data_IF_775252539149
#
_entry.id   IF_775252539149
#
_cell.length_a   1.000
_cell.length_b   1.000
_cell.length_c   1.000
_cell.angle_alpha   90.00
_cell.angle_beta   90.00
_cell.angle_gamma   90.00
#
_symmetry.space_group_name_H-M   'P 1'
#
loop_
_entity.id
_entity.type
_entity.pdbx_description
1 polymer ?
#
# COMPACT_ATOMS: atom_id res chain seq x y z
N UNK A 1 -8.80 9.90 54.63
CA UNK A 1 -9.11 10.84 53.99
C UNK A 1 -7.82 10.88 53.11
N UNK A 2 -7.52 10.14 52.19
CA UNK A 2 -6.49 9.87 51.85
C UNK A 2 -5.90 10.69 50.51
N UNK A 3 -5.31 11.67 50.24
CA UNK A 3 -5.21 12.05 48.91
C UNK A 3 -4.35 11.68 47.61
N UNK A 4 -5.21 10.87 46.42
CA UNK A 4 -4.08 10.53 45.41
C UNK A 4 -3.94 11.82 44.82
N UNK A 5 -2.34 11.39 44.93
CA UNK A 5 -1.39 12.75 44.17
C UNK A 5 -1.53 11.78 42.90
N UNK A 6 -1.68 12.97 41.65
CA UNK A 6 -1.88 12.61 40.53
C UNK A 6 -1.09 12.33 39.58
N UNK A 7 -2.12 11.62 38.32
CA UNK A 7 -1.01 10.83 36.89
C UNK A 7 -1.26 12.10 36.40
N UNK A 8 0.16 12.88 36.16
CA UNK A 8 -0.08 13.98 35.36
C UNK A 8 1.28 13.80 33.99
N UNK A 9 1.66 12.96 33.24
CA UNK A 9 2.23 13.21 32.51
C UNK A 9 2.26 11.83 31.21
N UNK A 10 1.13 12.35 30.76
CA UNK A 10 0.88 11.58 29.26
C UNK A 10 0.67 12.09 28.36
N UNK A 11 1.53 13.08 27.70
CA UNK A 11 1.01 13.72 26.42
C UNK A 11 2.71 13.85 25.69
N UNK A 12 3.44 13.55 24.75
CA UNK A 12 4.19 14.27 23.67
C UNK A 12 5.24 13.52 23.81
N UNK A 13 5.11 12.08 22.58
CA UNK A 13 6.89 11.25 22.13
C UNK A 13 5.66 10.66 21.03
N UNK A 14 4.92 11.76 20.19
CA UNK A 14 4.66 10.99 18.71
C UNK A 14 5.30 12.31 17.47
N UNK A 15 6.46 13.23 18.15
CA UNK A 15 7.32 13.51 17.13
C UNK A 15 7.75 13.07 15.69
N UNK A 16 6.65 12.83 14.86
CA UNK A 16 6.87 13.06 13.68
C UNK A 16 8.47 13.14 12.98
N UNK A 17 8.78 12.00 12.91
CA UNK A 17 10.79 11.90 12.58
C UNK A 17 9.84 12.02 10.85
N UNK A 18 9.89 12.77 10.53
CA UNK A 18 9.46 13.48 9.02
C UNK A 18 11.44 13.24 8.38
N UNK A 19 11.56 12.07 8.04
CA UNK A 19 12.99 12.02 7.21
C UNK A 19 12.87 12.85 6.22
N UNK A 20 12.94 14.26 6.09
CA UNK A 20 13.43 15.14 5.14
C UNK A 20 14.55 14.88 4.79
N UNK A 21 14.45 14.09 3.66
CA UNK A 21 15.65 13.77 2.64
C UNK A 21 16.44 12.18 2.60
N UNK A 22 15.74 11.33 2.85
CA UNK A 22 15.91 9.92 2.92
C UNK A 22 14.84 9.50 1.84
N UNK A 23 15.64 8.95 1.03
CA UNK A 23 15.72 8.54 -0.71
C UNK A 23 14.56 7.24 -0.33
N UNK A 24 13.39 6.81 -0.63
CA UNK A 24 13.04 6.19 -0.23
C UNK A 24 13.58 4.82 -0.81
N UNK A 25 14.10 4.26 -0.14
CA UNK A 25 14.73 2.78 -0.39
C UNK A 25 13.94 1.89 -1.50
N UNK A 26 12.44 1.70 -1.31
CA UNK A 26 11.42 0.93 -1.77
C UNK A 26 10.83 1.41 -2.87
N UNK A 27 11.22 2.76 -3.12
CA UNK A 27 10.69 3.45 -4.19
C UNK A 27 10.43 2.28 -5.72
N UNK A 28 11.62 1.85 -6.15
CA UNK A 28 12.01 0.43 -7.30
C UNK A 28 10.38 0.12 -6.86
N UNK A 29 10.60 -0.77 -5.85
CA UNK A 29 9.98 -2.01 -5.37
C UNK A 29 8.10 -1.14 -5.83
N UNK A 30 7.72 -0.26 -4.96
CA UNK A 30 6.77 0.54 -4.95
C UNK A 30 6.16 0.68 -6.22
N UNK A 31 6.94 1.32 -7.39
CA UNK A 31 6.48 1.80 -8.62
C UNK A 31 6.09 -0.06 -9.40
N UNK A 32 6.84 -1.18 -9.11
CA UNK A 32 6.29 -2.10 -9.81
C UNK A 32 5.27 -3.25 -9.23
N UNK A 33 4.73 -2.28 -7.80
CA UNK A 33 3.91 -3.61 -7.33
C UNK A 33 2.44 -2.33 -7.17
N UNK A 34 2.45 -0.91 -7.48
CA UNK A 34 1.29 -0.35 -7.20
C UNK A 34 0.73 -0.61 -9.07
N UNK A 35 0.61 -0.81 -10.16
CA UNK A 35 0.02 -1.33 -10.95
C UNK A 35 -0.03 -2.79 -10.99
N UNK A 36 -0.19 -3.64 -10.21
CA UNK A 36 -0.60 -5.40 -10.40
C UNK A 36 -1.90 -5.13 -10.19
N UNK A 37 -2.74 -6.04 -10.69
CA UNK A 37 -4.36 -5.98 -10.87
C UNK A 37 -4.93 -6.33 -9.07
N UNK A 38 -4.59 -7.28 -8.50
CA UNK A 38 -4.43 -7.80 -7.17
C UNK A 38 -4.56 -6.50 -6.45
N UNK A 39 -4.18 -5.93 -6.21
CA UNK A 39 -4.37 -3.96 -5.91
C UNK A 39 -5.47 -3.24 -6.56
N UNK A 40 -5.22 -2.96 -7.83
CA UNK A 40 -6.63 -1.94 -8.80
C UNK A 40 -7.71 -2.90 -8.57
N UNK A 41 -7.89 -3.77 -7.90
CA UNK A 41 -9.59 -4.62 -8.22
C UNK A 41 -10.21 -3.84 -6.94
N UNK A 42 -9.49 -3.45 -5.85
CA UNK A 42 -10.08 -3.29 -4.69
C UNK A 42 -10.54 -1.49 -4.58
N UNK A 43 -10.21 -0.58 -5.32
CA UNK A 43 -10.13 0.41 -5.49
C UNK A 43 -12.00 1.17 -5.96
N UNK A 44 -11.98 0.15 -7.45
CA UNK A 44 -13.15 0.30 -7.80
C UNK A 44 -14.84 0.20 -7.35
N UNK A 45 -14.85 -0.89 -6.24
CA UNK A 45 -15.89 -0.83 -5.58
C UNK A 45 -16.54 0.24 -4.34
N UNK A 46 -15.40 -0.04 -3.88
CA UNK A 46 -15.99 0.76 -2.25
C UNK A 46 -15.70 2.15 -1.92
N UNK A 47 -15.61 3.03 -2.98
CA UNK A 47 -15.44 4.16 -3.10
C UNK A 47 -16.82 5.18 -2.45
N UNK A 48 -17.74 4.86 -2.36
CA UNK A 48 -19.09 5.58 -2.73
C UNK A 48 -19.93 5.58 -1.18
N UNK A 49 -20.09 4.74 0.19
CA UNK A 49 -20.64 4.12 0.77
C UNK A 49 -19.84 4.70 2.48
N UNK A 50 -19.49 5.95 2.98
CA UNK A 50 -19.64 6.15 4.55
C UNK A 50 -20.98 6.83 4.82
N UNK A 51 -21.45 6.41 5.43
CA UNK A 51 -23.09 6.57 5.58
C UNK A 51 -23.05 6.59 7.16
N UNK A 52 -23.17 7.67 8.26
CA UNK A 52 -23.03 7.82 8.93
C UNK A 52 -24.14 6.81 10.26
N UNK A 53 -23.70 5.76 10.84
CA UNK A 53 -25.29 5.24 11.89
C UNK A 53 -24.90 5.54 13.44
N UNK A 54 -25.12 6.08 14.06
CA UNK A 54 -25.06 6.18 15.51
C UNK A 54 -26.46 6.13 16.16
N UNK A 55 -26.78 5.48 17.72
CA UNK A 55 -27.71 5.10 18.54
C UNK A 55 -27.39 5.00 19.80
N UNK A 56 -27.53 5.70 21.16
CA UNK A 56 -27.28 5.81 22.38
C UNK A 56 -26.00 6.34 23.24
N UNK A 57 -26.16 7.17 23.61
CA UNK A 57 -27.46 8.64 24.45
C UNK A 57 -26.74 9.99 25.22
N UNK A 58 -26.86 10.94 25.07
CA UNK A 58 -27.50 11.88 25.82
C UNK A 58 -25.43 12.66 25.19
N UNK A 59 -26.18 14.01 24.15
CA UNK A 59 -25.45 15.22 24.28
C UNK A 59 -26.25 16.59 24.62
N UNK A 60 -25.33 17.63 25.31
CA UNK A 60 -25.81 18.82 25.13
C UNK A 60 -24.77 19.47 24.17
N UNK A 61 -25.03 20.00 23.38
CA UNK A 61 -24.66 21.10 22.56
C UNK A 61 -25.20 21.77 21.57
N UNK A 62 -25.40 23.31 21.73
CA UNK A 62 -26.29 23.77 21.13
C UNK A 62 -25.92 23.76 19.93
N UNK A 63 -26.59 24.04 18.72
CA UNK A 63 -25.98 24.28 16.96
C UNK A 63 -27.34 25.15 16.80
N UNK A 64 -26.70 26.37 16.25
CA UNK A 64 -27.82 26.94 15.76
C UNK A 64 -27.85 26.67 14.36
N UNK A 65 -28.98 26.72 13.73
CA UNK A 65 -29.20 27.20 11.95
C UNK A 65 -29.23 26.08 11.32
N UNK A 66 -30.35 25.49 10.92
CA UNK A 66 -31.84 26.03 10.40
C UNK A 66 -31.47 26.23 8.91
N UNK A 67 -31.76 25.86 7.92
CA UNK A 67 -33.12 25.32 7.09
C UNK A 67 -32.96 24.59 6.16
N UNK A 68 -34.20 24.32 5.63
CA UNK A 68 -35.04 22.62 5.24
C UNK A 68 -34.90 21.89 4.39
N UNK A 69 -35.20 20.99 4.04
CA UNK A 69 -36.43 20.06 3.50
C UNK A 69 -36.70 20.33 2.02
N UNK A 70 -36.96 19.04 1.00
CA UNK A 70 -37.80 18.62 0.14
C UNK A 70 -37.30 17.12 -0.23
N UNK A 71 -37.88 15.95 0.17
CA UNK A 71 -38.73 14.87 0.40
C UNK A 71 -38.97 14.47 -1.16
N UNK A 72 -38.60 12.82 -0.96
CA UNK A 72 -38.83 11.96 -2.32
C UNK A 72 -38.94 10.44 -1.53
N UNK A 73 -39.44 9.99 -0.65
CA UNK A 73 -40.35 8.50 -0.68
C UNK A 73 -39.60 7.69 -2.15
N UNK A 74 -39.08 6.57 -1.77
CA UNK A 74 -39.15 5.06 -2.56
C UNK A 74 -38.22 3.71 -2.67
N UNK A 75 -38.61 2.68 -2.16
CA UNK A 75 -38.10 1.53 -2.38
C UNK A 75 -37.22 1.31 -1.32
N UNK A 76 -37.26 0.97 -0.64
CA UNK A 76 -36.48 -0.88 0.20
C UNK A 76 -35.51 -1.39 -0.92
N UNK A 77 -34.66 -1.72 0.06
CA UNK A 77 -33.67 -2.36 -0.78
C UNK A 77 -33.69 -3.79 0.36
N UNK A 78 -34.07 -5.10 0.31
CA UNK A 78 -33.71 -6.01 0.81
C UNK A 78 -32.28 -6.77 1.62
N UNK A 79 -32.40 -6.94 2.78
CA UNK A 79 -31.17 -7.40 3.27
C UNK A 79 -29.89 -7.84 2.95
N UNK A 80 -28.85 -7.66 2.70
CA UNK A 80 -27.22 -8.40 1.58
C UNK A 80 -27.08 -8.79 2.99
N UNK A 81 -27.27 -10.14 2.60
CA UNK A 81 -26.38 -11.31 3.73
C UNK A 81 -24.78 -11.37 3.63
N UNK A 82 -24.06 -10.80 3.98
CA UNK A 82 -22.95 -11.30 4.35
C UNK A 82 -22.20 -12.16 4.84
N UNK A 83 -21.64 -13.00 3.74
CA UNK A 83 -20.98 -14.49 4.98
C UNK A 83 -20.25 -13.79 5.86
N UNK A 84 -20.29 -14.25 6.72
CA UNK A 84 -19.91 -14.54 8.37
C UNK A 84 -18.17 -14.12 8.37
N UNK A 85 -17.80 -13.41 8.70
CA UNK A 85 -16.53 -12.99 8.90
C UNK A 85 -15.57 -13.88 9.51
N UNK A 86 -14.55 -14.42 8.69
CA UNK A 86 -13.68 -15.49 9.48
C UNK A 86 -12.78 -15.07 10.75
N UNK A 87 -13.17 -14.29 11.72
CA UNK A 87 -12.76 -13.75 12.52
C UNK A 87 -12.39 -14.42 13.95
N UNK A 88 -12.43 -15.37 14.13
CA UNK A 88 -12.62 -16.12 15.34
C UNK A 88 -11.79 -17.94 15.23
N UNK A 89 -11.18 -17.84 14.31
CA UNK A 89 -10.65 -19.01 14.02
C UNK A 89 -8.85 -19.13 14.05
N UNK A 90 -8.45 -18.41 14.79
CA UNK A 90 -6.90 -18.01 15.38
C UNK A 90 -6.53 -17.99 16.33
N UNK A 91 -7.33 -18.87 17.62
CA UNK A 91 -7.03 -19.50 18.76
C UNK A 91 -7.24 -20.42 19.05
N UNK A 92 -6.58 -21.58 19.48
CA UNK A 92 -6.85 -23.35 19.99
C UNK A 92 -6.50 -24.04 18.73
N UNK A 93 -5.25 -24.28 18.41
CA UNK A 93 -4.84 -25.77 18.01
C UNK A 93 -3.54 -26.40 18.84
N UNK A 94 -3.75 -26.46 20.07
CA UNK A 94 -2.98 -27.45 20.25
C UNK A 94 -3.53 -28.60 20.46
N UNK A 95 -2.75 -30.08 20.09
CA UNK A 95 -2.83 -31.08 20.13
C UNK A 95 -4.22 -31.50 19.59
N UNK A 96 -3.90 -32.78 18.55
CA UNK A 96 -4.24 -33.73 17.76
C UNK A 96 -3.88 -34.13 16.16
N UNK A 97 -2.61 -34.94 16.06
CA UNK A 97 -2.20 -35.09 14.87
C UNK A 97 -3.19 -35.27 13.69
N UNK A 98 -3.39 -34.28 12.62
CA UNK A 98 -3.63 -34.39 11.51
C UNK A 98 -2.77 -34.31 10.39
N UNK A 99 -2.16 -35.57 9.92
CA UNK A 99 -0.98 -35.93 8.99
C UNK A 99 -1.68 -34.65 8.18
N UNK A 100 -1.45 -33.57 7.21
CA UNK A 100 -1.70 -33.10 6.36
C UNK A 100 -0.21 -33.52 5.69
N UNK A 101 -0.59 -34.44 4.45
CA UNK A 101 0.67 -34.65 3.70
C UNK A 101 0.90 -33.52 2.63
N UNK A 102 1.70 -32.55 3.34
CA UNK A 102 2.27 -31.64 2.37
C UNK A 102 3.12 -32.14 1.30
N UNK A 103 2.39 -32.66 0.55
CA UNK A 103 3.34 -32.87 -0.58
C UNK A 103 4.50 -31.65 -1.02
N UNK A 104 5.93 -32.48 -0.84
CA UNK A 104 7.36 -31.52 -0.62
C UNK A 104 6.79 -30.64 -2.67
N UNK A 105 6.65 -29.17 -2.58
CA UNK A 105 6.15 -27.92 -3.59
C UNK A 105 8.10 -28.27 -3.93
N UNK A 106 8.25 -28.50 -5.30
CA UNK A 106 9.01 -28.76 -5.72
C UNK A 106 10.11 -26.79 -5.72
N UNK A 107 10.38 -26.53 -5.67
CA UNK A 107 11.05 -25.11 -5.48
C UNK A 107 12.38 -25.23 -6.47
N UNK A 108 12.22 -25.97 -7.39
CA UNK A 108 13.76 -26.27 -8.37
C UNK A 108 13.52 -25.36 -9.41
N UNK A 109 12.34 -25.43 -10.54
CA UNK A 109 12.00 -24.60 -11.19
C UNK A 109 11.63 -23.37 -10.88
N UNK A 110 11.03 -22.64 -9.69
CA UNK A 110 11.24 -21.58 -9.62
C UNK A 110 12.57 -20.79 -9.42
N UNK A 111 13.20 -21.56 -8.26
CA UNK A 111 15.15 -21.04 -8.41
C UNK A 111 15.61 -20.75 -9.82
N UNK A 112 15.48 -21.73 -11.16
CA UNK A 112 15.86 -21.69 -11.83
C UNK A 112 15.32 -20.74 -12.90
N UNK A 113 13.92 -19.99 -12.28
CA UNK A 113 13.33 -19.14 -13.78
C UNK A 113 14.02 -17.89 -13.13
N UNK A 114 14.17 -17.84 -11.21
CA UNK A 114 14.84 -16.24 -10.54
C UNK A 114 16.29 -16.43 -11.29
N UNK A 115 17.03 -17.50 -11.14
CA UNK A 115 18.22 -17.31 -12.11
C UNK A 115 18.51 -16.60 -12.96
N UNK A 116 17.75 -17.24 -14.21
CA UNK A 116 17.10 -17.23 -15.76
C UNK A 116 16.70 -15.32 -15.91
N UNK A 117 15.90 -14.91 -14.88
CA UNK A 117 15.92 -13.93 -14.81
C UNK A 117 17.06 -12.65 -14.88
N UNK A 118 17.73 -13.05 -13.75
CA UNK A 118 18.69 -11.98 -13.04
C UNK A 118 19.88 -12.58 -14.70
N UNK A 119 19.90 -13.20 -14.81
CA UNK A 119 20.98 -13.29 -15.74
C UNK A 119 20.52 -12.15 -17.02
N UNK A 120 19.66 -12.53 -17.63
CA UNK A 120 18.92 -11.73 -18.60
C UNK A 120 19.06 -9.93 -17.67
N UNK A 121 18.39 -9.80 -16.79
CA UNK A 121 18.87 -8.38 -16.31
C UNK A 121 20.22 -7.96 -16.49
N UNK A 122 20.76 -8.46 -16.00
CA UNK A 122 22.44 -8.32 -16.39
C UNK A 122 23.05 -8.11 -17.11
N UNK A 123 22.77 -8.89 -18.18
CA UNK A 123 22.87 -8.68 -19.87
C UNK A 123 21.84 -7.28 -20.37
N UNK A 124 21.22 -7.30 -19.87
CA UNK A 124 20.56 -6.26 -20.33
C UNK A 124 21.20 -5.19 -19.84
N UNK A 125 21.58 -4.95 -18.61
CA UNK A 125 22.25 -3.46 -18.02
C UNK A 125 23.52 -3.27 -18.24
N UNK A 126 24.24 -4.38 -18.99
CA UNK A 126 25.75 -4.32 -19.82
C UNK A 126 25.44 -3.68 -21.14
N UNK A 127 24.22 -4.08 -21.80
CA UNK A 127 24.09 -3.48 -22.87
C UNK A 127 23.44 -1.62 -23.09
N UNK A 128 22.87 -1.07 -22.14
CA UNK A 128 22.26 -0.36 -21.93
C UNK A 128 23.87 0.49 -21.62
N UNK A 129 25.01 -0.42 -21.04
CA UNK A 129 26.12 1.10 -20.34
C UNK A 129 27.24 0.74 -22.10
N UNK A 130 27.30 0.08 -22.60
CA UNK A 130 27.34 -0.29 -23.38
C UNK A 130 27.28 1.11 -24.90
N UNK A 131 25.85 1.05 -24.79
CA UNK A 131 25.03 1.92 -25.26
C UNK A 131 25.50 3.27 -25.37
N UNK A 132 25.21 3.42 -23.98
CA UNK A 132 25.75 5.25 -23.30
C UNK A 132 26.99 5.35 -23.56
N UNK A 133 28.13 3.94 -23.59
CA UNK A 133 29.48 4.74 -23.84
C UNK A 133 29.64 4.67 -25.17
N UNK A 134 29.13 4.07 -26.44
CA UNK A 134 29.74 4.69 -27.57
C UNK A 134 28.90 6.00 -28.32
N UNK A 135 27.58 6.10 -27.67
CA UNK A 135 27.08 7.91 -27.83
C UNK A 135 27.55 8.54 -26.77
N UNK A 136 28.70 8.45 -25.87
CA UNK A 136 29.55 9.52 -25.20
C UNK A 136 30.62 9.53 -26.40
N UNK A 137 31.47 8.64 -26.45
CA UNK A 137 32.51 8.44 -27.06
C UNK A 137 32.26 9.44 -28.56
N UNK A 138 31.25 8.95 -29.49
CA UNK A 138 30.66 9.80 -30.15
C UNK A 138 30.24 11.68 -30.39
N UNK A 139 29.77 12.02 -29.14
CA UNK A 139 29.91 13.23 -28.70
C UNK A 139 31.72 13.61 -28.33
N UNK A 140 31.83 13.25 -27.86
CA UNK A 140 33.71 13.76 -27.88
C UNK A 140 34.49 14.23 -29.08
N UNK A 141 34.05 12.76 -30.11
CA UNK A 141 34.91 12.35 -31.28
C UNK A 141 34.43 13.63 -32.54
N UNK A 142 33.03 14.33 -31.93
CA UNK A 142 32.53 15.16 -33.14
C UNK A 142 32.91 16.09 -32.86
N UNK A 143 34.18 16.52 -35.03
CA UNK A 143 34.95 17.52 -34.88
C UNK A 143 33.96 18.82 -34.61
N UNK A 144 34.42 19.60 -33.40
CA UNK A 144 34.19 21.23 -33.45
C UNK A 144 34.69 22.46 -34.46
N UNK A 145 35.42 22.27 -35.12
CA UNK A 145 35.88 22.78 -35.82
C UNK A 145 35.12 24.06 -36.78
N UNK A 146 34.02 23.47 -36.97
CA UNK A 146 32.76 24.21 -37.40
C UNK A 146 32.24 24.84 -36.84
N UNK A 147 32.10 24.82 -35.57
CA UNK A 147 31.27 25.29 -34.55
C UNK A 147 31.93 27.20 -34.65
N UNK A 148 30.97 28.04 -35.37
CA UNK A 148 31.41 29.65 -35.65
C UNK A 148 30.50 29.91 -34.32
N UNK A 149 30.56 30.53 -33.30
CA UNK A 149 30.48 31.65 -32.60
C UNK A 149 29.70 32.56 -33.72
N UNK A 150 28.23 32.58 -33.21
CA UNK A 150 27.93 34.41 -33.52
C UNK A 150 27.19 34.92 -32.94
#
# INVERSE_FOLDING_TARGET
>A
MDTIVGDGQARDRFSTREDEGSKFGLEHAWRLLKDQPKWLQQFTKNCFKRTKNSASRAYSSSCNLETPVEDAEADTPSPIICPMGQKAAKRKSKGKGVRISTNPVDLTSLEEAIRERNIVNSKLAALREKKLGNEYYGIIMKDTSIMFET
#
